data_IF_217548581624
#
_entry.id   IF_217548581624
#
_cell.length_a   1.000
_cell.length_b   1.000
_cell.length_c   1.000
_cell.angle_alpha   90.00
_cell.angle_beta   90.00
_cell.angle_gamma   90.00
#
_symmetry.space_group_name_H-M   'P 1'
#
loop_
_entity.id
_entity.type
_entity.pdbx_description
1 polymer ?
#
# COMPACT_ATOMS: atom_id res chain seq x y z
N UNK A 1 10.92 8.42 -7.86
CA UNK A 1 10.29 9.14 -8.45
C UNK A 1 8.88 7.98 -8.51
N UNK A 2 7.65 7.93 -8.09
CA UNK A 2 7.07 6.75 -8.30
C UNK A 2 6.23 6.23 -9.75
N UNK A 3 6.36 4.95 -9.57
CA UNK A 3 6.42 3.96 -10.80
C UNK A 3 4.58 4.21 -10.76
N UNK A 4 4.46 3.36 -11.95
CA UNK A 4 3.30 3.47 -12.98
C UNK A 4 1.86 3.01 -11.95
N UNK A 5 2.85 1.73 -11.36
CA UNK A 5 1.92 0.68 -10.51
C UNK A 5 1.65 1.07 -9.78
N UNK A 6 2.80 1.70 -8.72
CA UNK A 6 2.46 2.52 -7.01
C UNK A 6 1.44 3.32 -7.29
N UNK A 7 1.56 4.20 -8.27
CA UNK A 7 0.27 5.64 -8.51
C UNK A 7 -0.87 4.62 -8.81
N UNK A 8 -0.89 3.46 -9.36
CA UNK A 8 -2.18 2.65 -9.69
C UNK A 8 -2.43 2.39 -8.42
N UNK A 9 -1.98 1.45 -8.13
CA UNK A 9 -2.53 0.56 -6.61
C UNK A 9 -2.84 1.98 -5.51
N UNK A 10 -1.97 3.22 -5.67
CA UNK A 10 -2.43 3.90 -4.70
C UNK A 10 -3.66 4.69 -5.04
N UNK A 11 -4.16 4.76 -6.60
CA UNK A 11 -5.52 5.25 -6.61
C UNK A 11 -6.99 4.02 -6.11
N UNK A 12 -6.43 2.72 -6.57
CA UNK A 12 -7.21 1.79 -6.03
C UNK A 12 -7.44 1.63 -4.80
N UNK A 13 -6.65 2.01 -3.84
CA UNK A 13 -6.67 1.78 -2.29
C UNK A 13 -7.63 3.13 -2.10
N UNK A 14 -7.18 4.00 -2.64
CA UNK A 14 -7.81 5.35 -2.22
C UNK A 14 -9.60 5.55 -2.72
N UNK A 15 -9.73 4.70 -3.60
CA UNK A 15 -11.02 4.71 -4.40
C UNK A 15 -12.09 3.99 -3.61
N UNK A 16 -11.38 2.71 -2.94
CA UNK A 16 -12.17 0.99 -2.54
C UNK A 16 -11.75 1.05 -0.99
N UNK A 17 -12.68 1.29 -0.17
CA UNK A 17 -12.87 1.16 1.19
C UNK A 17 -12.05 0.15 2.21
N UNK A 18 -12.52 -0.80 0.90
CA UNK A 18 -12.37 -2.61 1.39
C UNK A 18 -11.05 -2.79 1.01
N UNK A 19 -10.21 -2.22 0.18
CA UNK A 19 -8.79 -2.28 0.23
C UNK A 19 -8.11 -1.64 1.22
N UNK A 20 -8.37 -0.56 1.47
CA UNK A 20 -7.80 0.51 2.83
C UNK A 20 -7.62 -0.05 3.85
N UNK A 21 -9.26 -0.98 4.44
CA UNK A 21 -9.31 -2.06 5.49
C UNK A 21 -8.35 -3.63 5.73
N UNK A 22 -7.99 -3.60 4.15
CA UNK A 22 -7.53 -4.67 4.46
C UNK A 22 -5.68 -4.52 4.58
N UNK A 23 -5.90 -3.43 4.54
CA UNK A 23 -4.62 -2.51 4.97
C UNK A 23 -4.20 -2.10 6.32
N UNK A 24 -5.22 -1.86 6.97
CA UNK A 24 -5.15 -1.01 7.98
C UNK A 24 -4.87 -1.83 9.03
N UNK A 25 -4.76 -2.27 10.56
CA UNK A 25 -3.94 -2.75 11.41
C UNK A 25 -2.56 -3.54 11.55
N UNK A 26 -1.70 -3.58 10.59
CA UNK A 26 -0.72 -4.53 10.23
C UNK A 26 0.03 -3.47 11.29
N UNK A 27 0.47 -3.79 12.11
CA UNK A 27 1.08 -3.54 13.59
C UNK A 27 2.64 -2.97 13.12
N UNK A 28 3.19 -4.23 12.05
CA UNK A 28 4.99 -4.24 12.17
C UNK A 28 4.64 -3.68 10.46
N UNK A 29 5.69 -2.87 10.36
CA UNK A 29 6.04 -1.86 8.96
C UNK A 29 6.50 -3.84 7.71
N UNK A 30 6.73 -4.70 8.31
CA UNK A 30 6.97 -5.65 7.59
C UNK A 30 5.53 -6.66 6.95
N UNK A 31 4.86 -6.14 7.98
CA UNK A 31 3.16 -6.81 8.04
C UNK A 31 2.62 -6.48 7.08
N UNK A 32 2.93 -4.78 7.10
CA UNK A 32 2.06 -3.92 6.38
C UNK A 32 2.84 -4.06 4.71
N UNK A 33 4.06 -4.22 4.38
CA UNK A 33 4.34 -4.26 3.53
C UNK A 33 4.08 -5.71 2.50
N UNK A 34 4.42 -6.44 3.25
CA UNK A 34 3.60 -8.05 2.79
C UNK A 34 2.19 -7.95 2.63
N UNK A 35 1.28 -7.21 3.50
CA UNK A 35 -0.24 -7.24 2.78
C UNK A 35 0.01 -6.32 1.57
N UNK A 36 0.34 -5.40 1.58
CA UNK A 36 0.50 -4.75 0.21
C UNK A 36 1.08 -5.12 -0.84
N UNK A 37 2.20 -5.87 -0.89
CA UNK A 37 2.12 -6.84 -2.07
C UNK A 37 1.58 -8.03 -2.08
N UNK A 38 0.83 -8.45 -1.11
CA UNK A 38 -0.04 -9.47 -1.69
C UNK A 38 -1.20 -8.99 -1.97
N UNK A 39 -2.21 -7.60 -1.90
CA UNK A 39 -3.04 -7.11 -2.10
C UNK A 39 -2.73 -6.52 -3.69
N UNK A 40 -1.42 -5.95 -4.03
CA UNK A 40 -1.09 -5.69 -5.42
C UNK A 40 -1.08 -6.62 -6.38
N UNK A 41 -0.78 -8.00 -5.87
CA UNK A 41 -0.78 -9.47 -6.53
C UNK A 41 -2.03 -9.67 -6.69
N UNK A 42 -3.19 -9.47 -6.13
CA UNK A 42 -4.74 -9.74 -6.23
C UNK A 42 -5.10 -8.77 -7.37
N UNK A 43 -4.77 -7.44 -7.37
CA UNK A 43 -5.06 -6.38 -8.10
C UNK A 43 -4.10 -6.45 -9.41
N UNK A 44 -3.17 -7.91 -9.75
CA UNK A 44 -2.98 -8.01 -10.97
C UNK A 44 -1.40 -6.49 -11.25
N UNK A 45 -1.18 -6.37 -10.13
CA UNK A 45 -0.38 -4.72 -9.85
C UNK A 45 1.23 -5.38 -9.64
N UNK A 46 2.28 -5.26 -10.32
CA UNK A 46 3.29 -5.69 -10.19
C UNK A 46 4.48 -4.47 -9.08
N UNK A 47 4.13 -4.40 -8.49
CA UNK A 47 4.78 -3.36 -7.14
C UNK A 47 6.21 -4.79 -6.32
N UNK A 48 6.75 -3.79 -6.18
CA UNK A 48 8.56 -3.88 -6.05
C UNK A 48 8.61 -3.72 -4.33
N UNK A 49 8.81 -4.77 -3.26
CA UNK A 49 9.15 -4.76 -1.96
C UNK A 49 9.77 -3.21 -1.58
N UNK A 50 10.86 -2.91 -2.01
CA UNK A 50 11.45 -1.63 -1.94
C UNK A 50 10.72 -0.36 -2.65
N UNK A 51 9.88 -0.41 -3.27
CA UNK A 51 9.42 0.73 -3.40
C UNK A 51 7.99 0.81 -2.62
N UNK A 52 7.52 -0.16 -2.15
CA UNK A 52 6.98 0.04 -0.90
C UNK A 52 7.60 0.55 0.50
N UNK A 53 8.56 -0.57 0.65
CA UNK A 53 9.20 0.29 1.73
C UNK A 53 9.63 1.49 1.74
N UNK A 54 9.99 2.25 0.48
CA UNK A 54 10.66 3.44 0.50
C UNK A 54 9.10 4.30 0.36
N UNK A 55 8.07 4.13 -0.08
CA UNK A 55 7.37 4.56 0.22
C UNK A 55 6.12 4.45 1.76
N UNK A 56 6.70 3.69 2.30
CA UNK A 56 6.57 4.06 3.87
C UNK A 56 7.04 4.67 4.44
N UNK A 57 8.60 4.62 4.51
CA UNK A 57 9.49 5.53 5.29
C UNK A 57 9.47 7.25 4.39
N UNK A 58 8.82 7.04 3.49
CA UNK A 58 8.19 8.49 3.13
C UNK A 58 6.56 9.16 3.66
N UNK A 59 6.19 8.35 4.54
CA UNK A 59 5.03 8.56 5.58
C UNK A 59 3.80 8.40 4.96
N UNK A 60 3.93 7.15 3.59
CA UNK A 60 2.77 6.89 3.31
C UNK A 60 2.08 6.22 4.58
N UNK A 61 2.24 5.50 5.73
CA UNK A 61 1.23 4.43 6.19
C UNK A 61 0.70 5.64 7.00
N UNK A 62 1.00 6.51 7.32
CA UNK A 62 0.43 7.56 7.96
C UNK A 62 -0.71 8.06 7.32
N UNK A 63 -0.35 8.60 6.55
CA UNK A 63 -2.07 8.82 4.97
C UNK A 63 -2.90 7.73 4.46
N UNK A 64 -2.63 6.43 5.19
CA UNK A 64 -3.34 5.02 4.95
C UNK A 64 -4.22 5.21 5.91
N UNK A 65 -3.32 5.36 7.37
CA UNK A 65 -3.96 5.61 8.96
C UNK A 65 -4.83 6.97 9.02
N UNK A 66 -4.79 8.22 8.39
CA UNK A 66 -5.38 9.39 8.67
C UNK A 66 -6.69 9.06 7.93
N UNK A 67 -6.74 8.38 6.48
CA UNK A 67 -8.17 8.29 6.03
C UNK A 67 -9.10 7.65 6.16
N UNK A 68 -8.87 6.78 7.72
CA UNK A 68 -9.70 5.94 8.03
C UNK A 68 -10.55 6.80 9.60
#
# INVERSE_FOLDING_TARGET
MQSAEMRQFRHLVFTRAELREALCGHASEQEFVSATLALAQTLEINLGEDEVREALSAGQREWLERWL
#
